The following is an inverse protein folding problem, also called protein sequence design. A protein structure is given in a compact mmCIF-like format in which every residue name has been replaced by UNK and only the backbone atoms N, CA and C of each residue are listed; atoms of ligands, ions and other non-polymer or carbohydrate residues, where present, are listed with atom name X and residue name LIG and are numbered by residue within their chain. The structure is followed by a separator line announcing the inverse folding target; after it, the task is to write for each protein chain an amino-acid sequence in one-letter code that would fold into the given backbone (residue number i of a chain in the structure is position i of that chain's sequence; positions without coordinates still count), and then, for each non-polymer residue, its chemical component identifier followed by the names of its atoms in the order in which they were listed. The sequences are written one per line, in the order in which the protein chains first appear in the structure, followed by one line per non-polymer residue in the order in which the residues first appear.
data_IF_582467545495
#
_entry.id   IF_582467545495
#
_cell.length_a   1.000
_cell.length_b   1.000
_cell.length_c   1.000
_cell.angle_alpha   90.00
_cell.angle_beta   90.00
_cell.angle_gamma   90.00
#
_symmetry.space_group_name_H-M   'P 1'
#
loop_
_entity.id
_entity.type
_entity.pdbx_description
1 polymer ?
#
# COMPACT_ATOMS: atom_id res chain seq x y z
N UNK A 1 -10.57 -6.55 25.06
CA UNK A 1 -11.81 -7.75 24.92
C UNK A 1 -11.99 -6.98 23.42
N UNK A 2 -12.31 -5.66 23.22
CA UNK A 2 -13.05 -5.43 21.87
C UNK A 2 -11.66 -5.08 21.00
N UNK A 3 -10.60 -4.85 21.51
CA UNK A 3 -9.45 -4.66 21.14
C UNK A 3 -8.81 -5.72 20.43
N UNK A 4 -8.41 -7.41 20.85
CA UNK A 4 -8.07 -8.47 19.94
C UNK A 4 -9.18 -8.56 19.16
N UNK A 5 -10.34 -8.58 19.38
CA UNK A 5 -11.10 -9.14 18.09
C UNK A 5 -11.47 -8.20 16.81
N UNK A 6 -10.51 -7.10 16.99
CA UNK A 6 -10.82 -5.60 16.41
C UNK A 6 -9.67 -6.08 15.25
N UNK A 7 -8.40 -6.78 16.08
CA UNK A 7 -6.96 -7.45 15.61
C UNK A 7 -7.15 -8.62 15.20
N UNK A 8 -8.47 -9.51 15.22
CA UNK A 8 -8.75 -10.15 14.32
C UNK A 8 -9.03 -10.36 13.08
N UNK A 9 -10.39 -9.84 13.04
CA UNK A 9 -10.58 -9.14 11.90
C UNK A 9 -10.41 -8.34 10.59
N UNK A 10 -9.13 -7.63 11.32
CA UNK A 10 -8.36 -6.86 10.47
C UNK A 10 -7.09 -7.95 9.72
N UNK A 11 -6.87 -9.10 9.89
CA UNK A 11 -6.40 -10.09 9.48
C UNK A 11 -6.97 -10.71 8.22
N UNK A 12 -8.31 -10.37 8.33
CA UNK A 12 -9.14 -11.46 7.01
C UNK A 12 -9.37 -10.41 5.75
N UNK A 13 -9.72 -9.40 5.92
CA UNK A 13 -9.47 -7.99 5.32
C UNK A 13 -8.74 -7.54 4.94
N UNK A 14 -8.57 -7.67 3.87
CA UNK A 14 -6.80 -7.16 2.95
C UNK A 14 -7.35 -5.15 2.86
N UNK A 15 -9.26 -5.56 2.42
CA UNK A 15 -9.20 -4.20 1.60
C UNK A 15 -10.67 -4.03 1.56
N UNK A 16 -10.98 -2.89 1.55
CA UNK A 16 -12.91 -2.76 1.75
C UNK A 16 -13.37 -1.54 0.68
N UNK A 17 -14.74 -2.07 -0.08
CA UNK A 17 -14.91 -0.88 -1.31
C UNK A 17 -15.92 0.21 -0.41
N UNK A 18 -15.73 1.52 -0.46
CA UNK A 18 -16.30 2.62 -0.12
C UNK A 18 -16.81 3.15 -1.37
N UNK A 19 -18.16 2.98 -1.76
CA UNK A 19 -18.97 3.18 -2.23
C UNK A 19 -19.58 4.86 -2.34
N UNK A 20 -19.29 5.28 -1.33
CA UNK A 20 -19.25 6.88 -1.50
C UNK A 20 -18.34 7.72 -2.20
N UNK A 21 -17.19 7.52 -2.20
CA UNK A 21 -16.38 7.70 -2.92
C UNK A 21 -15.45 7.11 -4.32
N UNK A 22 -16.10 5.92 -4.33
CA UNK A 22 -15.80 4.78 -5.44
C UNK A 22 -14.41 4.29 -5.31
N UNK A 23 -13.68 3.82 -4.23
CA UNK A 23 -12.45 4.31 -3.93
C UNK A 23 -11.57 2.95 -2.96
N UNK A 24 -10.83 1.76 -2.39
CA UNK A 24 -10.79 1.01 -1.73
C UNK A 24 -9.66 1.28 -0.63
N UNK A 25 -10.49 1.21 0.39
CA UNK A 25 -9.38 0.83 1.36
C UNK A 25 -8.26 -0.14 1.46
N UNK A 26 -6.86 0.00 1.51
CA UNK A 26 -5.95 -1.63 2.03
C UNK A 26 -5.47 -1.37 2.99
N UNK A 27 -5.59 -1.99 3.88
CA UNK A 27 -5.09 -1.79 5.31
C UNK A 27 -3.85 -2.37 5.38
N UNK A 28 -2.99 -2.02 5.68
CA UNK A 28 -1.23 -2.00 5.97
C UNK A 28 -1.41 -3.27 7.18
N UNK A 29 -0.93 -4.22 6.59
CA UNK A 29 -0.32 -5.38 7.45
C UNK A 29 0.82 -5.44 8.04
N UNK A 30 1.08 -6.33 9.24
CA UNK A 30 2.24 -6.36 9.70
C UNK A 30 3.74 -7.18 9.13
N UNK A 31 3.08 -7.83 8.29
CA UNK A 31 4.40 -8.32 7.05
C UNK A 31 4.75 -6.90 6.32
N UNK A 32 3.85 -6.07 5.45
CA UNK A 32 4.00 -5.39 4.59
C UNK A 32 4.74 -4.19 5.58
N UNK A 33 4.51 -3.56 6.68
CA UNK A 33 5.15 -2.88 7.49
C UNK A 33 6.68 -3.14 7.97
N UNK A 34 6.77 -4.43 7.84
CA UNK A 34 8.51 -4.90 8.32
C UNK A 34 8.61 -4.93 6.84
N UNK A 35 8.26 -5.22 5.97
CA UNK A 35 9.05 -5.35 4.31
C UNK A 35 9.64 -3.91 4.09
N UNK A 36 8.19 -3.06 4.36
CA UNK A 36 8.56 -1.07 4.32
C UNK A 36 9.87 -0.43 4.78
N UNK A 37 9.81 -1.29 6.00
CA UNK A 37 10.88 -0.78 7.08
C UNK A 37 11.98 -0.90 6.66
N UNK A 38 12.32 -2.32 6.17
CA UNK A 38 13.42 -2.67 5.44
C UNK A 38 14.08 -2.39 4.37
N UNK A 39 12.78 -2.19 3.23
CA UNK A 39 13.32 -1.48 2.02
C UNK A 39 14.16 0.14 2.65
N UNK A 40 13.10 0.80 3.42
CA UNK A 40 13.88 2.21 3.98
C UNK A 40 14.46 2.67 4.66
N UNK A 41 14.98 1.13 5.22
CA UNK A 41 16.17 1.22 6.32
C UNK A 41 15.75 2.35 7.68
N UNK A 42 14.28 2.24 7.90
CA UNK A 42 14.11 3.09 9.18
C UNK A 42 13.36 2.15 10.01
N UNK A 43 13.18 2.37 11.44
CA UNK A 43 12.05 2.07 12.40
C UNK A 43 10.59 1.72 11.55
N UNK A 44 10.16 0.69 12.29
CA UNK A 44 8.58 0.14 11.84
C UNK A 44 7.56 1.73 12.27
N UNK A 45 8.06 2.34 13.45
CA UNK A 45 7.74 3.14 14.06
C UNK A 45 7.63 4.84 13.07
N UNK A 46 8.37 4.65 12.08
CA UNK A 46 8.03 5.93 11.19
C UNK A 46 7.33 5.25 10.01
N UNK A 47 6.29 4.31 10.27
CA UNK A 47 5.12 4.58 9.42
C UNK A 47 3.81 4.51 10.22
N UNK A 48 3.93 5.71 9.43
CA UNK A 48 2.73 6.04 10.74
C UNK A 48 1.13 5.68 10.38
N UNK A 49 1.09 5.36 8.90
CA UNK A 49 -0.30 4.40 8.69
C UNK A 49 -0.62 3.47 8.85
N UNK A 50 -2.23 3.09 9.13
CA UNK A 50 -2.76 1.96 9.02
C UNK A 50 -3.43 1.32 7.92
N UNK A 51 -3.09 2.12 6.77
CA UNK A 51 -3.54 1.60 5.26
C UNK A 51 -3.29 3.04 4.56
N UNK A 52 -3.74 2.87 2.87
CA UNK A 52 -4.15 3.62 2.13
C UNK A 52 -5.23 3.27 1.05
N UNK A 53 -5.73 4.46 0.51
CA UNK A 53 -7.04 4.70 -0.15
C UNK A 53 -6.94 4.63 -1.66
N UNK A 54 -7.09 3.73 -2.18
CA UNK A 54 -6.79 3.51 -4.17
C UNK A 54 -7.66 3.28 -4.46
N UNK A 55 -7.47 3.58 -5.82
CA UNK A 55 -8.66 3.58 -7.11
C UNK A 55 -9.08 1.96 -7.38
N UNK A 56 -8.81 1.35 -6.56
CA UNK A 56 -8.92 -0.05 -7.52
C UNK A 56 -8.51 -1.21 -6.19
N UNK A 57 -9.43 -2.50 -6.16
CA UNK A 57 -9.07 -3.49 -4.87
C UNK A 57 -7.10 -4.12 -5.56
N UNK A 58 -7.49 -4.72 -3.88
CA UNK A 58 -5.93 -5.41 -4.06
C UNK A 58 -5.98 -6.72 -5.35
N UNK A 59 -5.07 -7.10 -5.80
CA UNK A 59 -4.60 -8.58 -6.81
C UNK A 59 -3.85 -8.85 -6.15
N UNK A 60 -4.17 -10.59 -6.50
CA UNK A 60 -3.19 -11.54 -6.13
C UNK A 60 -2.25 -11.56 -6.99
N UNK A 61 -0.87 -11.83 -7.17
CA UNK A 61 -0.15 -11.99 -7.89
C UNK A 61 -0.29 -13.36 -8.68
N UNK A 62 -0.38 -13.17 -10.16
CA UNK A 62 -0.45 -14.92 -10.60
C UNK A 62 0.67 -15.35 -10.57
N UNK A 63 1.85 -15.07 -10.55
CA UNK A 63 2.95 -15.87 -9.91
C UNK A 63 3.34 -16.71 -8.93
N UNK A 64 3.44 -15.90 -7.34
CA UNK A 64 3.59 -16.40 -6.44
C UNK A 64 2.33 -16.12 -5.02
N UNK A 65 1.33 -15.88 -5.72
CA UNK A 65 -0.40 -15.83 -4.84
C UNK A 65 -0.13 -14.60 -3.65
N UNK A 66 0.53 -13.81 -3.76
CA UNK A 66 0.45 -12.99 -2.95
C UNK A 66 -0.23 -12.04 -2.85
N UNK A 67 -0.99 -11.14 -2.45
CA UNK A 67 -2.22 -10.16 -2.49
C UNK A 67 -0.86 -8.47 -2.66
N UNK A 68 -1.54 -7.68 -3.96
CA UNK A 68 -0.92 -6.36 -3.72
C UNK A 68 -1.23 -5.76 -2.49
N UNK A 69 0.14 -4.59 -2.18
CA UNK A 69 0.20 -4.16 -1.09
C UNK A 69 0.71 -2.53 -0.97
N UNK A 70 0.88 -2.14 -0.05
CA UNK A 70 1.89 -0.48 0.51
C UNK A 70 2.87 -0.77 -0.22
N UNK A 71 3.30 -2.21 0.67
CA UNK A 71 4.50 -2.45 0.40
C UNK A 71 5.22 -2.80 -1.03
N UNK A 72 4.49 -3.23 -2.09
CA UNK A 72 4.60 -3.54 -3.24
C UNK A 72 4.97 -2.29 -4.01
N UNK A 73 4.06 -1.08 -3.68
CA UNK A 73 3.91 0.08 -4.30
C UNK A 73 5.51 1.14 -3.55
N UNK A 74 5.87 0.55 -2.72
CA UNK A 74 6.99 1.49 -2.03
C UNK A 74 8.11 0.54 -3.23
N UNK A 75 8.38 -1.00 -2.80
CA UNK A 75 9.10 -1.63 -3.48
C UNK A 75 9.12 -1.09 -4.96
N UNK A 76 8.27 -0.48 -5.69
CA UNK A 76 8.48 -0.41 -6.94
C UNK A 76 8.95 1.04 -7.41
N UNK A 77 8.53 1.73 -6.41
CA UNK A 77 8.92 3.28 -6.28
C UNK A 77 10.90 2.76 -6.27
N UNK A 78 11.51 2.45 -5.23
CA UNK A 78 12.33 2.15 -5.08
C UNK A 78 13.37 1.45 -6.23
N UNK A 79 12.54 0.48 -6.55
CA UNK A 79 13.68 -0.30 -7.45
C UNK A 79 13.41 0.21 -9.03
N UNK A 80 12.71 1.59 -9.57
CA UNK A 80 12.70 2.37 -10.31
C UNK A 80 12.93 3.50 -10.58
N UNK A 81 13.45 3.78 -9.22
CA UNK A 81 14.64 4.63 -8.76
C UNK A 81 13.56 6.50 -8.37
N UNK A 82 12.63 6.13 -8.86
CA UNK A 82 11.58 7.19 -9.44
C UNK A 82 11.47 8.57 -7.77
N UNK A 83 11.56 7.70 -7.22
CA UNK A 83 11.56 8.44 -5.59
C UNK A 83 12.33 8.40 -4.57
N UNK A 84 13.16 9.23 -4.17
CA UNK A 84 13.93 8.96 -3.17
C UNK A 84 13.19 8.22 -1.50
N UNK A 85 14.50 7.54 -0.70
CA UNK A 85 13.65 7.13 0.32
C UNK A 85 13.18 8.34 1.59
N UNK A 86 13.60 9.38 1.66
CA UNK A 86 13.10 10.54 2.04
C UNK A 86 11.84 11.24 1.47
N UNK A 87 11.42 10.87 0.51
CA UNK A 87 10.26 11.62 -0.41
C UNK A 87 9.34 10.23 0.08
N UNK A 88 9.79 9.04 0.10
CA UNK A 88 8.63 8.17 0.33
C UNK A 88 8.55 8.11 2.17
N UNK A 89 9.48 8.54 2.55
CA UNK A 89 9.21 8.40 4.24
C UNK A 89 8.28 9.48 4.47
N UNK A 90 8.35 10.70 3.74
CA UNK A 90 7.18 12.03 4.24
C UNK A 90 5.79 11.43 3.59
N UNK A 91 5.90 10.40 2.97
CA UNK A 91 4.59 10.28 2.06
C UNK A 91 4.33 9.26 3.47
N UNK A 92 4.37 8.25 3.67
CA UNK A 92 4.50 7.22 4.72
C UNK A 92 3.88 7.86 6.25
N UNK A 93 4.58 9.01 6.67
CA UNK A 93 4.37 10.09 7.97
C UNK A 93 3.08 11.09 7.27
N UNK A 94 3.39 11.37 6.03
CA UNK A 94 2.12 12.54 6.39
C UNK A 94 1.12 12.50 5.43
N UNK A 95 1.07 11.33 4.44
CA UNK A 95 0.09 10.89 3.89
C UNK A 95 0.41 11.81 1.96
N UNK A 96 -0.23 11.65 1.11
CA UNK A 96 0.19 11.94 -0.13
C UNK A 96 -0.23 13.21 0.29
N UNK A 97 0.81 14.51 -0.85
CA UNK A 97 0.01 15.97 -0.82
C UNK A 97 -1.20 16.06 -1.32
N UNK A 98 -2.24 16.81 -0.26
CA UNK A 98 -2.88 17.70 -0.78
C UNK A 98 -2.89 18.42 -1.73
N UNK A 99 -3.99 17.70 -3.06
CA UNK A 99 -4.43 18.14 -4.43
C UNK A 99 -3.19 17.74 -5.60
N UNK A 100 -2.40 17.12 -5.23
CA UNK A 100 -1.74 16.19 -5.98
C UNK A 100 -2.08 14.45 -5.89
N UNK A 101 -2.67 14.52 -7.16
CA UNK A 101 -3.16 13.77 -8.02
C UNK A 101 -1.59 12.52 -8.30
N UNK A 102 -1.99 11.53 -7.37
CA UNK A 102 -0.38 10.06 -7.35
C UNK A 102 -1.15 9.79 -8.87
N UNK A 103 0.31 9.76 -9.71
CA UNK A 103 -0.14 9.54 -11.54
C UNK A 103 -0.66 7.84 -11.12
N UNK A 104 -0.59 7.52 -12.39
CA UNK A 104 -0.96 5.93 -12.36
C UNK A 104 0.10 5.57 -12.56
N UNK A 105 0.54 4.31 -11.29
CA UNK A 105 1.77 3.56 -10.83
C UNK A 105 1.42 1.86 -11.60
N UNK A 106 2.34 1.33 -12.26
CA UNK A 106 2.57 0.02 -12.73
C UNK A 106 3.30 -0.20 -11.12
N UNK A 107 2.53 -1.51 -10.34
CA UNK A 107 3.25 -2.03 -9.34
C UNK A 107 3.87 -3.56 -9.71
N UNK A 108 5.38 -3.84 -9.02
CA UNK A 108 6.32 -5.06 -9.32
C UNK A 108 5.66 -5.55 -7.90
N UNK A 109 5.62 -6.80 -7.72
CA UNK A 109 5.21 -7.54 -6.75
C UNK A 109 6.69 -7.68 -5.79
N UNK A 110 6.69 -7.53 -4.74
CA UNK A 110 7.70 -7.27 -4.19
C UNK A 110 8.26 -8.86 -3.21
N UNK A 111 7.82 -9.93 -3.24
CA UNK A 111 7.72 -11.06 -3.45
C UNK A 111 8.55 -11.85 -4.73
N UNK A 112 8.54 -11.23 -5.80
CA UNK A 112 8.97 -12.44 -6.88
C UNK A 112 9.53 -11.32 -8.42
N UNK A 113 8.96 -10.00 -8.27
CA UNK A 113 9.47 -9.27 -9.45
C UNK A 113 8.59 -9.09 -10.13
N UNK A 114 7.29 -9.90 -10.42
CA UNK A 114 6.77 -9.62 -11.83
C UNK A 114 5.51 -8.61 -11.36
N UNK A 115 4.93 -8.21 -12.67
CA UNK A 115 4.02 -7.11 -12.16
C UNK A 115 2.71 -7.43 -12.27
N UNK A 116 1.95 -7.18 -11.72
CA UNK A 116 0.56 -7.20 -11.23
C UNK A 116 -0.25 -6.58 -12.45
N UNK A 117 -1.15 -7.32 -12.27
CA UNK A 117 -2.28 -6.90 -13.47
C UNK A 117 -2.21 -7.63 -15.00
N UNK A 118 -2.53 -8.28 -15.50
CA UNK A 118 -3.07 -9.26 -16.43
C UNK A 118 -2.61 -7.83 -17.91
N UNK A 119 -3.63 -6.69 -17.18
CA UNK A 119 -3.95 -5.68 -17.82
C UNK A 119 -2.62 -4.42 -17.97
N UNK A 120 -1.72 -4.00 -19.32
CA UNK A 120 -0.76 -3.22 -19.01
C UNK A 120 -1.24 -1.65 -18.91
N UNK A 121 -2.48 -1.13 -19.22
CA UNK A 121 -2.96 -0.52 -18.57
C UNK A 121 -3.78 -0.26 -17.14
N UNK A 122 -3.31 -1.84 -15.98
CA UNK A 122 -2.89 -1.73 -14.84
C UNK A 122 -2.36 -0.61 -13.89
N UNK A 123 -2.98 0.49 -13.70
CA UNK A 123 -2.51 1.78 -12.69
C UNK A 123 -3.59 1.79 -11.78
N UNK A 124 -2.71 2.12 -10.82
CA UNK A 124 -3.65 2.40 -9.59
C UNK A 124 -2.92 3.96 -8.93
N UNK A 125 -3.75 4.82 -8.53
CA UNK A 125 -3.63 5.84 -7.92
C UNK A 125 -3.83 5.91 -6.33
N UNK A 126 -2.63 6.63 -5.33
CA UNK A 126 -3.00 6.56 -4.10
C UNK A 126 -4.01 8.00 -3.86
N UNK A 127 -4.89 7.62 -3.52
CA UNK A 127 -6.25 9.04 -3.10
C UNK A 127 -5.79 9.25 -1.74
N UNK A 128 -5.35 8.68 -0.52
CA UNK A 128 -5.05 9.27 0.72
C UNK A 128 -4.53 8.24 1.81
N UNK A 129 -4.31 8.81 2.66
CA UNK A 129 -3.66 7.72 4.02
C UNK A 129 -4.68 7.58 4.82
N UNK A 130 -4.88 6.76 5.62
CA UNK A 130 -5.51 6.14 6.96
C UNK A 130 -4.61 5.65 7.83
N UNK A 131 -5.35 7.17 8.90
CA UNK A 131 -4.34 7.14 10.33
C UNK A 131 -5.31 6.91 11.38
N UNK A 132 -6.89 6.91 11.19
CA UNK A 132 -7.67 6.27 12.82
C UNK A 132 -8.62 5.52 11.80
N UNK A 133 -9.99 4.81 12.43
CA UNK A 133 -10.82 4.16 12.09
C UNK A 133 -12.23 5.13 12.27
#
# INVERSE_FOLDING_TARGET
MADELFSVRQESVLSEYNSECNDYSWWLTATERAHIASLLDCDESKITLRGNIMSRDRQTCQTCGKHSGLDDLVHSAMTTGVHSTNFMLDILQNGPRPGAESAPHSIICSNCGDQFGDDPNWSLNWKGAIWKL
#
